data_IF_385697247350
#
_entry.id   IF_385697247350
#
_cell.length_a   1.000
_cell.length_b   1.000
_cell.length_c   1.000
_cell.angle_alpha   90.00
_cell.angle_beta   90.00
_cell.angle_gamma   90.00
#
_symmetry.space_group_name_H-M   'P 1'
#
loop_
_entity.id
_entity.type
_entity.pdbx_description
1 polymer ?
#
# COMPACT_ATOMS: atom_id res chain seq x y z
N UNK A 1 8.28 -12.07 9.08
CA UNK A 1 7.99 -12.04 8.03
C UNK A 1 7.69 -10.63 7.31
N UNK A 2 8.54 -10.20 6.10
CA UNK A 2 8.75 -8.74 6.05
C UNK A 2 7.47 -9.20 4.72
N UNK A 3 6.32 -8.11 4.68
CA UNK A 3 5.27 -8.53 4.13
C UNK A 3 4.72 -6.91 3.99
N UNK A 4 4.41 -7.08 2.77
CA UNK A 4 3.36 -5.75 2.29
C UNK A 4 2.50 -5.48 1.56
N UNK A 5 1.51 -4.94 1.84
CA UNK A 5 0.66 -4.56 1.08
C UNK A 5 0.34 -3.50 0.35
N UNK A 6 0.48 -3.54 -1.27
CA UNK A 6 0.23 -1.96 -2.17
C UNK A 6 -1.08 -1.82 -2.37
N UNK A 7 -1.66 -1.12 -2.10
CA UNK A 7 -2.99 -0.72 -2.24
C UNK A 7 -3.12 0.59 -3.27
N UNK A 8 -3.72 0.42 -4.37
CA UNK A 8 -3.38 1.25 -5.49
C UNK A 8 -2.21 0.50 -6.80
N UNK A 9 -2.50 -0.70 -6.44
CA UNK A 9 -1.02 -1.38 -7.35
C UNK A 9 -1.55 -1.08 -8.75
N UNK A 10 -0.62 -1.06 -9.35
CA UNK A 10 -0.53 -0.90 -11.39
C UNK A 10 0.13 -1.67 -11.74
N UNK A 11 0.07 -1.71 -13.36
CA UNK A 11 0.65 -2.86 -13.86
C UNK A 11 1.28 -1.50 -14.95
N UNK A 12 0.65 -0.49 -15.05
CA UNK A 12 1.65 0.86 -15.47
C UNK A 12 2.73 1.02 -14.82
N UNK A 13 4.19 0.68 -15.60
CA UNK A 13 5.48 1.14 -14.79
C UNK A 13 5.61 2.37 -14.35
N UNK A 14 5.01 3.20 -14.67
CA UNK A 14 5.57 4.74 -15.05
C UNK A 14 4.61 4.79 -13.29
N UNK A 15 4.06 4.20 -12.90
CA UNK A 15 3.28 5.16 -11.46
C UNK A 15 4.18 4.26 -10.40
N UNK A 16 3.57 5.08 -9.43
CA UNK A 16 4.12 4.82 -7.93
C UNK A 16 3.49 3.57 -7.87
N UNK A 17 2.57 3.31 -7.18
CA UNK A 17 2.06 2.20 -7.37
C UNK A 17 2.68 0.84 -7.57
N UNK A 18 2.93 0.85 -9.19
CA UNK A 18 3.56 -0.67 -10.05
C UNK A 18 5.38 -0.10 -9.21
N UNK A 19 5.97 0.94 -9.32
CA UNK A 19 7.43 1.25 -8.51
C UNK A 19 7.24 0.69 -7.16
N UNK A 20 6.51 0.71 -6.11
CA UNK A 20 6.24 0.24 -5.09
C UNK A 20 6.34 -1.59 -5.11
N UNK A 21 5.71 -1.57 -6.30
CA UNK A 21 5.91 -3.54 -5.78
C UNK A 21 7.14 -4.04 -6.22
N UNK A 22 8.00 -3.57 -7.43
CA UNK A 22 8.86 -3.45 -7.81
C UNK A 22 10.09 -3.17 -6.56
N UNK A 23 9.99 -2.38 -5.51
CA UNK A 23 11.12 -2.04 -4.69
C UNK A 23 10.75 -2.75 -3.82
N UNK A 24 9.52 -3.22 -3.12
CA UNK A 24 9.34 -4.24 -2.05
C UNK A 24 10.32 -5.50 -2.42
N UNK A 25 9.69 -6.22 -3.54
CA UNK A 25 10.02 -7.16 -4.42
C UNK A 25 12.12 -7.35 -3.95
N UNK A 26 11.91 -6.16 -4.61
CA UNK A 26 13.61 -6.05 -4.76
C UNK A 26 14.47 -6.47 -3.11
N UNK A 27 13.93 -5.69 -2.43
CA UNK A 27 14.18 -5.97 -0.73
C UNK A 27 13.77 -7.04 0.06
N UNK A 28 13.35 -7.98 -0.81
CA UNK A 28 13.15 -9.41 -0.47
C UNK A 28 12.11 -9.42 0.23
N UNK A 29 10.71 -8.35 0.20
CA UNK A 29 9.45 -8.31 0.90
C UNK A 29 8.17 -9.81 0.15
N UNK A 30 7.74 -10.02 0.82
CA UNK A 30 6.34 -10.66 0.41
C UNK A 30 5.66 -9.64 0.10
N UNK A 31 5.10 -9.38 -1.26
CA UNK A 31 4.27 -8.24 -1.79
C UNK A 31 3.02 -8.97 -1.94
N UNK A 32 2.10 -8.12 -1.48
CA UNK A 32 0.50 -8.11 -2.05
C UNK A 32 0.00 -7.45 -2.81
N UNK A 33 -0.29 -7.28 -3.82
CA UNK A 33 -0.78 -6.31 -5.15
C UNK A 33 -2.37 -6.11 -4.57
N UNK A 34 -2.64 -5.02 -4.37
CA UNK A 34 -4.07 -4.57 -4.40
C UNK A 34 -4.68 -3.78 -5.12
N UNK A 35 -5.38 -4.41 -6.03
CA UNK A 35 -5.93 -3.59 -6.94
C UNK A 35 -7.59 -4.37 -7.65
N UNK A 36 -8.38 -3.84 -7.36
CA UNK A 36 -9.86 -4.01 -8.22
C UNK A 36 -10.07 -4.75 -9.63
N UNK A 37 -9.22 -4.10 -10.19
CA UNK A 37 -9.20 -4.30 -11.61
C UNK A 37 -7.97 -5.24 -12.33
N UNK A 38 -7.13 -5.70 -11.73
CA UNK A 38 -5.83 -6.50 -11.99
C UNK A 38 -5.92 -7.78 -11.12
N UNK A 39 -5.76 -8.58 -12.15
CA UNK A 39 -5.24 -10.11 -11.39
C UNK A 39 -4.01 -10.32 -11.01
N UNK A 40 -2.95 -9.92 -11.82
CA UNK A 40 -1.60 -9.94 -12.00
C UNK A 40 -1.24 -8.49 -11.94
N UNK A 41 0.00 -8.49 -11.28
CA UNK A 41 0.47 -7.16 -11.52
C UNK A 41 2.21 -7.78 -11.04
N UNK A 42 2.93 -7.13 -12.17
CA UNK A 42 4.59 -7.65 -11.89
C UNK A 42 5.04 -9.23 -12.03
N UNK A 43 3.92 -10.04 -12.59
CA UNK A 43 4.26 -11.40 -12.23
C UNK A 43 3.41 -11.90 -10.68
N UNK A 44 2.99 -11.25 -9.48
CA UNK A 44 2.52 -11.23 -8.75
C UNK A 44 0.60 -11.77 -8.47
N UNK A 45 0.32 -12.72 -8.34
CA UNK A 45 -1.30 -12.47 -7.61
C UNK A 45 -1.60 -10.96 -6.98
N UNK A 46 -2.47 -10.14 -8.14
CA UNK A 46 -2.98 -9.51 -7.25
C UNK A 46 -4.52 -9.54 -6.41
N UNK A 47 -4.86 -8.93 -5.17
CA UNK A 47 -5.96 -9.07 -4.58
C UNK A 47 -7.57 -8.05 -5.09
N UNK A 48 -8.27 -8.18 -4.98
CA UNK A 48 -9.51 -7.33 -5.16
C UNK A 48 -9.27 -6.17 -4.06
N UNK A 49 -9.32 -6.56 -2.79
CA UNK A 49 -8.96 -5.98 -1.79
C UNK A 49 -8.51 -6.16 -0.61
N UNK A 50 -8.19 -5.42 0.33
CA UNK A 50 -7.06 -5.64 1.45
C UNK A 50 -7.68 -7.08 2.09
N UNK A 51 -8.93 -7.52 2.26
CA UNK A 51 -9.47 -8.30 3.15
C UNK A 51 -9.06 -9.56 2.51
N UNK A 52 -8.55 -9.75 0.69
CA UNK A 52 -8.66 -10.64 0.29
C UNK A 52 -6.91 -11.46 0.67
N UNK A 53 -6.81 -10.48 0.98
CA UNK A 53 -5.00 -10.87 1.09
C UNK A 53 -4.90 -12.35 2.18
N UNK A 54 -3.69 -13.10 1.59
CA UNK A 54 -3.40 -14.31 2.87
C UNK A 54 -3.60 -14.07 4.03
N UNK A 55 -2.30 -13.21 4.60
CA UNK A 55 -2.30 -13.03 6.19
C UNK A 55 -2.50 -11.39 6.76
N UNK A 56 -2.05 -11.06 7.53
CA UNK A 56 -2.08 -9.63 8.12
C UNK A 56 -0.35 -9.33 7.41
N UNK A 57 -0.55 -8.02 7.20
CA UNK A 57 0.60 -7.56 6.37
C UNK A 57 1.28 -6.86 7.45
N UNK A 58 2.74 -6.60 7.58
CA UNK A 58 3.59 -5.85 8.01
C UNK A 58 3.21 -4.39 7.61
N UNK A 59 3.81 -4.26 6.74
CA UNK A 59 3.29 -2.53 6.07
C UNK A 59 2.34 -2.34 5.30
N UNK A 60 1.32 -1.91 5.21
CA UNK A 60 0.25 -1.04 3.93
C UNK A 60 0.74 0.21 3.40
N UNK A 61 1.46 0.09 1.91
CA UNK A 61 1.61 1.00 1.11
C UNK A 61 0.55 1.68 0.66
N UNK A 62 -0.17 2.61 0.46
CA UNK A 62 -1.02 3.26 -0.35
C UNK A 62 -0.48 4.33 -1.05
N UNK A 63 -1.53 4.25 -2.41
CA UNK A 63 -1.42 4.82 -3.63
C UNK A 63 -2.91 5.14 -4.16
N UNK A 64 -3.93 5.66 -3.45
CA UNK A 64 -5.45 6.06 -3.51
C UNK A 64 -5.08 7.84 -3.36
N UNK A 65 -6.18 8.11 -4.33
CA UNK A 65 -6.87 9.57 -3.87
C UNK A 65 -7.71 9.71 -2.36
N UNK A 66 -6.96 10.52 -1.45
CA UNK A 66 -7.77 11.13 -0.52
C UNK A 66 -8.87 10.39 0.06
N UNK A 67 -9.96 10.54 -0.87
CA UNK A 67 -11.73 10.38 -1.11
C UNK A 67 -11.72 8.76 -0.86
N UNK A 68 -10.98 8.08 -2.21
CA UNK A 68 -10.84 6.26 -2.00
C UNK A 68 -10.33 5.93 -0.79
N UNK A 69 -9.17 6.31 -0.18
CA UNK A 69 -8.56 6.27 0.24
C UNK A 69 -9.81 5.62 1.74
N UNK A 70 -10.13 6.86 2.23
CA UNK A 70 -11.44 7.27 3.04
C UNK A 70 -11.98 5.81 3.14
N UNK A 71 -12.78 5.33 2.10
CA UNK A 71 -13.74 4.62 2.14
C UNK A 71 -13.15 3.36 2.41
N UNK A 72 -12.12 3.08 2.23
CA UNK A 72 -10.64 1.47 2.37
C UNK A 72 -10.38 1.81 3.70
N UNK A 73 -9.93 2.87 4.45
CA UNK A 73 -9.51 2.52 5.85
C UNK A 73 -10.15 1.97 6.66
N UNK A 74 -11.78 1.61 6.95
CA UNK A 74 -12.15 0.62 7.49
C UNK A 74 -11.36 -1.26 7.54
N UNK A 75 -11.58 -1.24 5.93
CA UNK A 75 -10.70 -2.91 5.98
C UNK A 75 -9.52 -2.77 6.13
N UNK A 76 -8.91 -1.64 5.86
CA UNK A 76 -7.37 -1.71 6.84
C UNK A 76 -7.05 -2.06 8.25
N UNK A 77 -7.99 -1.68 8.49
CA UNK A 77 -8.10 -1.56 10.14
C UNK A 77 -8.67 -2.95 10.56
N UNK A 78 -9.61 -3.18 10.14
CA UNK A 78 -9.84 -4.66 10.10
C UNK A 78 -8.85 -5.56 9.55
N UNK A 79 -8.03 -5.85 8.50
CA UNK A 79 -7.28 -6.55 8.64
C UNK A 79 -6.28 -6.43 9.28
N UNK A 80 -5.55 -5.40 9.86
CA UNK A 80 -4.48 -5.01 10.41
C UNK A 80 -2.84 -4.91 9.47
N UNK A 81 -2.48 -3.66 10.46
CA UNK A 81 -0.92 -4.15 9.72
C UNK A 81 -0.20 -3.33 11.08
N UNK A 82 1.16 -3.44 10.94
CA UNK A 82 2.30 -2.72 11.53
C UNK A 82 2.30 -1.36 11.50
N UNK A 83 2.70 -0.83 10.05
CA UNK A 83 2.36 0.47 9.89
C UNK A 83 1.61 0.98 8.17
N UNK A 84 0.80 2.06 8.48
CA UNK A 84 -0.32 2.42 7.53
C UNK A 84 1.41 3.43 6.05
N UNK A 85 1.60 3.39 5.35
CA UNK A 85 2.50 4.39 4.96
C UNK A 85 1.03 5.25 3.80
N UNK A 86 1.14 6.43 4.11
CA UNK A 86 0.20 7.03 3.33
C UNK A 86 1.30 8.23 2.72
N UNK A 87 1.29 7.36 1.42
CA UNK A 87 2.65 8.27 0.17
C UNK A 87 2.25 9.54 -0.35
N UNK A 88 2.86 10.89 -0.80
CA UNK A 88 2.42 11.28 -0.77
C UNK A 88 1.17 11.82 -1.73
N UNK A 89 0.84 12.43 -1.86
CA UNK A 89 -0.59 12.91 -2.60
C UNK A 89 -1.85 11.90 -1.94
N UNK A 90 -1.81 11.17 -1.01
CA UNK A 90 -2.67 10.19 -0.56
C UNK A 90 -3.48 10.89 0.78
N UNK A 91 -3.36 11.83 1.53
CA UNK A 91 -3.34 12.29 2.54
C UNK A 91 -4.47 13.52 2.59
N UNK A 92 -5.11 13.39 3.45
CA UNK A 92 -6.48 14.72 3.69
C UNK A 92 -6.08 14.99 5.35
N UNK A 93 -7.06 15.91 5.80
CA UNK A 93 -7.68 15.91 7.11
C UNK A 93 -8.33 14.76 7.36
N UNK A 94 -9.21 14.70 6.48
CA UNK A 94 -10.63 13.73 7.08
C UNK A 94 -9.36 12.04 7.31
N UNK A 95 -8.84 12.00 6.02
CA UNK A 95 -8.12 10.64 6.45
C UNK A 95 -7.10 10.29 7.62
N UNK A 96 -6.67 11.43 7.86
CA UNK A 96 -5.39 11.28 8.86
C UNK A 96 -6.73 11.19 10.10
N UNK A 97 -7.72 11.92 10.21
CA UNK A 97 -8.43 11.68 11.43
C UNK A 97 -9.27 10.26 11.41
N UNK A 98 -9.67 10.15 10.27
CA UNK A 98 -10.22 8.43 10.63
C UNK A 98 -8.83 7.85 10.94
N UNK A 99 -7.72 7.29 10.51
CA UNK A 99 -6.93 6.50 10.67
C UNK A 99 -6.26 6.71 12.54
N UNK A 100 -6.61 7.94 12.70
CA UNK A 100 -6.17 7.97 14.07
C UNK A 100 -7.63 7.00 14.74
N UNK A 101 -8.86 7.63 14.44
CA UNK A 101 -9.91 7.06 15.09
C UNK A 101 -9.78 5.43 15.05
N UNK A 102 -9.57 5.11 13.79
CA UNK A 102 -9.20 3.48 13.88
C UNK A 102 -8.12 3.34 14.32
N UNK A 103 -7.37 3.90 15.03
CA UNK A 103 -5.95 3.37 15.90
C UNK A 103 -4.76 2.57 14.71
N UNK A 104 -4.70 3.22 13.78
CA UNK A 104 -4.29 2.50 12.55
C UNK A 104 -2.37 3.79 13.16
N UNK A 105 -1.35 3.04 13.00
CA UNK A 105 0.12 3.70 12.83
C UNK A 105 0.40 4.30 11.59
N UNK A 106 0.03 5.52 11.51
CA UNK A 106 0.34 6.39 10.20
C UNK A 106 1.69 6.70 9.90
N UNK A 107 2.37 6.40 8.97
CA UNK A 107 3.81 7.24 8.49
C UNK A 107 3.30 7.81 7.47
N UNK A 108 3.55 9.16 7.17
CA UNK A 108 2.96 10.16 6.20
C UNK A 108 4.30 10.51 5.52
N UNK A 109 5.29 9.55 4.05
CA UNK A 109 5.85 9.50 3.49
C UNK A 109 6.38 8.49 2.60
N UNK A 110 7.25 8.44 1.42
CA UNK A 110 7.43 7.83 0.13
C UNK A 110 7.92 6.72 0.77
N UNK A 111 7.16 5.91 0.69
CA UNK A 111 7.36 3.97 1.47
C UNK A 111 8.51 3.40 0.51
N UNK A 112 8.87 3.82 -1.16
CA UNK A 112 9.69 3.46 -1.46
C UNK A 112 11.17 4.14 -1.49
N UNK A 113 11.44 5.11 -1.15
CA UNK A 113 12.22 5.82 -0.20
C UNK A 113 12.63 5.36 0.98
N UNK A 114 11.92 4.85 1.82
CA UNK A 114 11.67 4.12 3.42
C UNK A 114 12.48 3.15 3.21
N UNK A 115 11.90 2.08 2.20
CA UNK A 115 12.71 0.65 2.48
C UNK A 115 14.23 0.62 1.55
N UNK A 116 14.40 1.91 0.92
CA UNK A 116 16.00 2.07 0.59
C UNK A 116 16.00 2.08 -0.54
N UNK A 117 14.92 2.42 -1.51
CA UNK A 117 15.30 2.29 -2.77
C UNK A 117 14.77 3.85 -3.38
N UNK A 118 15.87 4.44 -4.86
CA UNK A 118 15.94 5.28 -4.94
C UNK A 118 14.19 5.26 -6.14
N UNK A 119 13.62 6.23 -6.22
CA UNK A 119 11.96 6.07 -7.13
C UNK A 119 12.92 6.55 -8.74
N UNK A 120 13.61 7.00 -8.96
CA UNK A 120 14.25 7.10 -10.13
C UNK A 120 15.40 6.09 -11.01
N UNK A 121 15.17 4.94 -9.86
CA UNK A 121 15.87 3.47 -10.78
C UNK A 121 14.50 2.83 -10.94
N UNK A 122 13.75 2.82 -10.82
CA UNK A 122 12.34 2.15 -11.21
C UNK A 122 11.93 1.88 -12.60
#
# INVERSE_FOLDING_TARGET
>A
MKSVAVIGASTDRSKFGNKAVRAYARQGFTVWPVNPKESIVEGLPAFTSIADVPARPQLVSVYLPPAVLLKVLPAIAAKGCDELWLNPGTESPEVLAEAERLGLNVIQACSIVGVGVSPATL
#
